data_IF_200990502877
#
_entry.id   IF_200990502877
#
_cell.length_a   1.000
_cell.length_b   1.000
_cell.length_c   1.000
_cell.angle_alpha   90.00
_cell.angle_beta   90.00
_cell.angle_gamma   90.00
#
_symmetry.space_group_name_H-M   'P 1'
#
loop_
_entity.id
_entity.type
_entity.pdbx_description
1 polymer ?
#
# COMPACT_ATOMS: atom_id res chain seq x y z
N UNK A 1 -11.87 7.84 18.94
CA UNK A 1 -12.77 7.15 17.58
C UNK A 1 -11.67 5.96 17.61
N UNK A 2 -11.60 5.32 18.27
CA UNK A 2 -10.59 4.04 18.23
C UNK A 2 -10.63 3.13 16.85
N UNK A 3 -11.94 3.13 15.93
CA UNK A 3 -11.93 2.05 15.25
C UNK A 3 -11.12 2.74 13.96
N UNK A 4 -11.10 4.43 13.65
CA UNK A 4 -10.70 5.10 12.77
C UNK A 4 -9.16 5.04 12.69
N UNK A 5 -8.60 5.49 13.62
CA UNK A 5 -7.15 5.35 14.13
C UNK A 5 -6.79 3.49 14.20
N UNK A 6 -7.50 2.51 14.49
CA UNK A 6 -6.89 1.65 14.23
C UNK A 6 -7.30 0.90 12.49
N UNK A 7 -7.78 1.85 11.83
CA UNK A 7 -8.12 1.49 10.33
C UNK A 7 -7.09 2.25 9.52
N UNK A 8 -6.57 3.61 10.23
CA UNK A 8 -5.55 4.71 9.47
C UNK A 8 -4.03 3.51 10.17
N UNK A 9 -4.09 2.69 11.27
CA UNK A 9 -2.49 2.35 11.24
C UNK A 9 -2.63 0.73 10.41
N UNK A 10 -3.44 0.30 10.13
CA UNK A 10 -3.85 -0.79 9.20
C UNK A 10 -3.71 -0.78 7.99
N UNK A 11 -4.71 -0.03 7.44
CA UNK A 11 -4.69 0.03 6.34
C UNK A 11 -3.38 1.58 5.66
N UNK A 12 -3.11 2.56 5.92
CA UNK A 12 -2.16 3.39 5.72
C UNK A 12 -1.16 3.95 6.20
N UNK A 13 -0.60 3.28 7.57
CA UNK A 13 0.36 2.80 7.80
C UNK A 13 1.03 1.05 7.45
N UNK A 14 -0.36 0.50 7.20
CA UNK A 14 0.34 -1.09 6.83
C UNK A 14 1.18 -1.94 8.44
N UNK A 15 0.78 -1.51 9.30
CA UNK A 15 1.59 -1.75 10.21
C UNK A 15 1.89 -3.48 10.90
N UNK A 16 1.16 -4.03 9.79
CA UNK A 16 1.04 -5.24 9.68
C UNK A 16 2.10 -6.04 7.96
N UNK A 17 2.36 -5.27 7.51
CA UNK A 17 3.49 -5.22 6.57
C UNK A 17 5.21 -4.78 7.04
N UNK A 18 4.65 -3.60 8.24
CA UNK A 18 6.00 -3.76 8.81
C UNK A 18 6.83 -4.43 9.87
N UNK A 19 5.80 -5.17 10.55
CA UNK A 19 6.15 -6.35 11.36
C UNK A 19 6.29 -8.23 10.68
N UNK A 20 5.62 -8.11 9.56
CA UNK A 20 6.23 -9.26 8.31
C UNK A 20 7.75 -8.94 7.85
N UNK A 21 8.14 -7.82 7.36
CA UNK A 21 9.33 -7.52 6.82
C UNK A 21 9.92 -7.71 8.03
N UNK A 22 9.64 -7.53 9.17
CA UNK A 22 10.64 -7.43 10.50
C UNK A 22 10.85 -8.82 10.81
N UNK A 23 10.12 -9.55 10.88
CA UNK A 23 10.23 -11.26 10.73
C UNK A 23 11.28 -11.37 9.70
N UNK A 24 10.87 -11.18 8.52
CA UNK A 24 11.69 -11.68 7.44
C UNK A 24 12.64 -11.28 7.34
N UNK A 25 13.16 -10.14 8.20
CA UNK A 25 14.62 -9.17 8.24
C UNK A 25 15.37 -10.75 9.41
N UNK A 26 14.91 -10.53 10.09
CA UNK A 26 15.11 -11.19 11.50
C UNK A 26 15.78 -12.47 11.40
N UNK A 27 14.19 -13.25 10.57
CA UNK A 27 13.91 -14.94 10.84
C UNK A 27 15.17 -15.42 9.20
N UNK A 28 15.05 -14.54 8.28
CA UNK A 28 15.69 -15.25 6.47
C UNK A 28 16.62 -14.68 6.58
N UNK A 29 17.17 -13.55 7.50
CA UNK A 29 18.53 -12.72 6.98
C UNK A 29 19.37 -12.92 8.18
N UNK A 30 18.47 -13.53 9.52
CA UNK A 30 19.50 -13.00 10.71
C UNK A 30 20.11 -12.00 10.82
N UNK A 31 19.77 -10.95 10.51
CA UNK A 31 20.17 -9.40 10.91
C UNK A 31 19.27 -9.11 12.28
N UNK A 32 19.82 -8.22 12.76
CA UNK A 32 19.38 -7.38 13.87
C UNK A 32 18.84 -5.99 13.00
N UNK A 33 17.58 -5.55 13.93
CA UNK A 33 17.00 -4.60 13.19
C UNK A 33 17.21 -3.48 13.76
N UNK A 34 18.29 -3.55 14.85
CA UNK A 34 19.44 -2.39 15.99
C UNK A 34 20.60 -1.97 15.00
N UNK A 35 20.66 -3.08 14.27
CA UNK A 35 22.15 -2.48 13.66
C UNK A 35 21.04 -1.79 12.21
N UNK A 36 22.59 -1.02 11.53
CA UNK A 36 22.60 -0.20 10.42
C UNK A 36 22.16 -0.66 9.19
N UNK A 37 22.89 -1.99 9.24
CA UNK A 37 22.26 -2.92 8.14
C UNK A 37 20.73 -3.64 7.73
N UNK A 38 20.42 -3.62 8.91
CA UNK A 38 19.40 -4.85 8.87
C UNK A 38 17.72 -3.64 8.75
N UNK A 39 17.91 -2.42 9.60
CA UNK A 39 17.06 -1.51 9.53
C UNK A 39 16.91 -0.65 8.03
N UNK A 40 17.88 -0.74 7.58
CA UNK A 40 18.45 0.03 5.68
C UNK A 40 17.44 -0.99 5.08
N UNK A 41 18.02 -2.23 5.02
CA UNK A 41 17.28 -3.59 4.71
C UNK A 41 15.52 -3.60 4.79
N UNK A 42 15.56 -3.22 6.15
CA UNK A 42 13.75 -3.26 6.66
C UNK A 42 13.26 -2.24 5.88
N UNK A 43 13.51 -1.13 6.29
CA UNK A 43 12.58 0.10 5.56
C UNK A 43 12.64 -0.32 3.83
N UNK A 44 13.59 -0.46 3.56
CA UNK A 44 14.04 -0.53 1.58
C UNK A 44 12.80 -1.63 1.58
N UNK A 45 12.28 -2.99 1.93
CA UNK A 45 11.63 -3.70 1.47
C UNK A 45 10.01 -3.10 1.91
N UNK A 46 10.27 -2.47 3.47
CA UNK A 46 8.96 -2.28 3.57
C UNK A 46 8.39 -0.67 2.65
N UNK A 47 9.08 -0.02 2.46
CA UNK A 47 8.67 1.01 1.58
C UNK A 47 8.60 0.53 0.40
N UNK A 48 9.77 0.00 -0.92
CA UNK A 48 8.59 -0.69 -1.96
C UNK A 48 7.98 -1.54 -1.85
N UNK A 49 7.14 -2.43 -1.28
CA UNK A 49 5.69 -2.92 -1.04
C UNK A 49 4.64 -2.11 -0.78
N UNK A 50 5.07 -1.16 0.00
CA UNK A 50 4.36 -0.08 0.23
C UNK A 50 3.94 0.73 -0.75
N UNK A 51 4.82 1.38 -1.34
CA UNK A 51 4.63 1.79 -2.35
C UNK A 51 4.11 0.89 -3.79
N UNK A 52 4.15 0.17 -3.82
CA UNK A 52 3.76 -0.67 -5.00
C UNK A 52 2.14 -0.98 -4.75
N UNK A 53 1.77 -1.39 -3.58
CA UNK A 53 0.33 -1.32 -2.89
C UNK A 53 -0.45 -0.31 -3.48
N UNK A 54 0.31 0.79 -2.87
CA UNK A 54 -0.83 1.75 -2.91
C UNK A 54 -0.63 2.60 -4.20
N UNK A 55 0.05 2.43 -5.29
CA UNK A 55 0.10 2.68 -6.38
C UNK A 55 -0.32 1.54 -7.29
N UNK A 56 -0.44 0.38 -6.67
CA UNK A 56 -1.38 -0.95 -7.68
C UNK A 56 -2.91 -0.10 -7.17
N UNK A 57 -3.51 -0.01 -5.88
CA UNK A 57 -4.39 0.70 -5.54
C UNK A 57 -4.61 1.22 -5.99
N UNK A 58 -4.54 2.44 -5.86
CA UNK A 58 -4.77 4.00 -6.70
C UNK A 58 -4.98 3.53 -8.81
N UNK A 59 -3.90 2.87 -8.85
CA UNK A 59 -4.22 3.07 -10.64
C UNK A 59 -5.60 1.71 -10.88
N UNK A 60 -6.14 1.21 -10.17
CA UNK A 60 -6.90 0.13 -10.04
C UNK A 60 -8.39 0.72 -9.45
N UNK A 61 -8.38 1.67 -8.99
CA UNK A 61 -9.53 2.46 -8.33
C UNK A 61 -9.56 3.95 -9.91
N UNK A 62 -8.82 4.18 -10.37
CA UNK A 62 -8.88 4.73 -11.52
C UNK A 62 -9.19 4.21 -12.26
N UNK A 63 -8.61 3.10 -12.30
CA UNK A 63 -9.01 2.66 -14.01
C UNK A 63 -10.67 1.71 -13.62
N UNK A 64 -10.84 1.68 -12.55
CA UNK A 64 -12.38 1.18 -12.32
C UNK A 64 -13.16 2.51 -12.63
N UNK A 65 -13.11 3.27 -11.72
CA UNK A 65 -13.64 4.51 -11.87
C UNK A 65 -13.72 4.98 -13.67
N UNK A 66 -12.71 4.89 -14.44
CA UNK A 66 -12.58 5.29 -16.06
C UNK A 66 -14.07 3.98 -16.77
N UNK A 67 -13.76 2.49 -15.91
CA UNK A 67 -14.36 1.63 -16.48
C UNK A 67 -16.04 2.16 -16.15
N UNK A 68 -16.59 2.56 -15.38
CA UNK A 68 -18.08 2.70 -14.73
C UNK A 68 -18.41 4.00 -15.66
N UNK A 69 -17.21 5.08 -15.94
CA UNK A 69 -17.66 6.16 -16.80
C UNK A 69 -17.15 6.42 -17.84
N UNK A 70 -17.02 5.62 -18.78
CA UNK A 70 -16.47 5.75 -20.14
C UNK A 70 -17.17 6.91 -20.63
N UNK A 71 -16.30 8.22 -21.65
CA UNK A 71 -16.78 9.31 -21.91
C UNK A 71 -17.54 9.14 -22.59
N UNK A 72 -17.88 7.80 -23.44
CA UNK A 72 -18.60 7.40 -24.55
C UNK A 72 -20.35 7.60 -24.07
N UNK A 73 -20.17 7.00 -22.92
CA UNK A 73 -21.48 6.80 -22.35
C UNK A 73 -22.36 8.14 -21.63
N UNK A 74 -21.46 8.99 -21.23
CA UNK A 74 -21.32 10.24 -20.98
C UNK A 74 -21.78 11.46 -22.05
N UNK A 75 -21.13 11.19 -23.04
CA UNK A 75 -21.85 12.00 -24.28
C UNK A 75 -23.19 11.57 -24.84
N UNK A 76 -23.49 10.21 -24.35
CA UNK A 76 -24.92 9.35 -25.54
C UNK A 76 -26.01 10.25 -23.94
N UNK A 77 -25.88 11.10 -22.91
CA UNK A 77 -26.74 11.34 -22.47
C UNK A 77 -26.69 12.91 -21.84
N UNK A 78 -25.77 13.42 -22.65
CA UNK A 78 -26.10 14.87 -22.75
C UNK A 78 -25.95 15.36 -24.02
N UNK A 79 -26.34 14.53 -25.00
CA UNK A 79 -27.09 14.51 -26.32
C UNK A 79 -28.17 14.77 -26.35
N UNK A 80 -29.02 14.59 -25.41
CA UNK A 80 -30.50 15.01 -25.59
C UNK A 80 -30.33 16.22 -25.26
#
# INVERSE_FOLDING_TARGET
MLVLEWLNAQLLKMQWLHELVAMLVRDVFGLDLGSRLGGSLHFFIYDVIKIFILLSALIFVISYIQSYFPPERTKKILGR
#
